data_IF_868334525124
#
_entry.id   IF_868334525124
#
_cell.length_a   1.000
_cell.length_b   1.000
_cell.length_c   1.000
_cell.angle_alpha   90.00
_cell.angle_beta   90.00
_cell.angle_gamma   90.00
#
_symmetry.space_group_name_H-M   'P 1'
#
loop_
_entity.id
_entity.type
_entity.pdbx_description
1 polymer ?
#
# COMPACT_ATOMS: atom_id res chain seq x y z
N UNK A 1 -7.50 -2.75 -20.05
CA UNK A 1 -6.46 -2.59 -19.75
C UNK A 1 -5.98 -2.85 -19.04
N UNK A 2 -5.57 -3.86 -18.69
CA UNK A 2 -4.96 -4.49 -17.28
C UNK A 2 -3.38 -3.99 -17.19
N UNK A 3 -3.00 -2.47 -16.11
CA UNK A 3 -1.74 -2.24 -16.01
C UNK A 3 -0.68 -3.11 -15.54
N UNK A 4 0.42 -3.37 -15.28
CA UNK A 4 1.09 -4.25 -15.22
C UNK A 4 1.38 -4.72 -13.48
N UNK A 5 1.42 -5.65 -13.27
CA UNK A 5 1.73 -6.50 -12.08
C UNK A 5 0.45 -7.02 -11.00
N UNK A 6 -0.36 -7.73 -11.59
CA UNK A 6 -1.14 -8.33 -10.85
C UNK A 6 -0.06 -9.45 -10.38
N UNK A 7 1.01 -9.71 -10.11
CA UNK A 7 2.09 -10.27 -9.18
C UNK A 7 2.82 -9.88 -8.58
N UNK A 8 2.59 -8.04 -8.37
CA UNK A 8 2.93 -7.57 -7.39
C UNK A 8 2.72 -7.68 -5.76
N UNK A 9 3.49 -8.36 -4.93
CA UNK A 9 3.16 -8.21 -3.52
C UNK A 9 2.82 -6.90 -2.58
N UNK A 10 3.03 -7.37 -1.48
CA UNK A 10 2.87 -6.35 -0.44
C UNK A 10 3.60 -6.18 0.11
N UNK A 11 4.16 -4.40 -0.03
CA UNK A 11 5.61 -4.30 0.68
C UNK A 11 5.30 -4.19 2.20
N UNK A 12 6.07 -5.48 2.85
CA UNK A 12 6.24 -5.20 4.42
C UNK A 12 7.76 -5.13 4.75
N UNK A 13 7.92 -4.30 5.98
CA UNK A 13 9.31 -3.99 6.22
C UNK A 13 8.97 -4.12 7.70
N UNK A 14 9.93 -4.17 8.55
CA UNK A 14 10.02 -4.01 10.26
C UNK A 14 10.28 -2.61 10.57
N UNK A 15 9.11 -1.94 11.42
CA UNK A 15 9.15 -0.34 11.99
C UNK A 15 9.92 -1.14 13.17
N UNK A 16 10.83 -0.21 13.27
CA UNK A 16 11.69 0.09 14.32
C UNK A 16 10.64 0.77 15.48
N UNK A 17 10.24 1.89 15.21
CA UNK A 17 8.93 2.51 16.22
C UNK A 17 7.79 1.93 16.66
N UNK A 18 7.50 1.12 15.31
CA UNK A 18 6.25 0.20 16.15
C UNK A 18 6.46 -0.62 16.44
N UNK A 19 8.16 -1.30 16.54
CA UNK A 19 8.91 -2.64 17.46
C UNK A 19 8.34 -4.21 16.74
N UNK A 20 7.76 -4.31 15.12
CA UNK A 20 6.74 -5.06 14.47
C UNK A 20 7.13 -4.81 13.27
N UNK A 21 6.81 -5.58 12.27
CA UNK A 21 6.51 -5.87 10.77
C UNK A 21 5.27 -5.06 10.83
N UNK A 22 5.69 -4.52 9.60
CA UNK A 22 4.27 -3.78 9.13
C UNK A 22 4.12 -3.56 7.63
N UNK A 23 2.85 -3.34 7.27
CA UNK A 23 2.28 -3.13 5.80
C UNK A 23 3.21 -1.59 5.34
N UNK A 24 3.58 -1.33 4.18
CA UNK A 24 3.95 0.47 3.81
C UNK A 24 2.90 1.12 3.25
N UNK A 25 3.07 2.44 3.08
CA UNK A 25 1.87 2.56 2.41
C UNK A 25 3.15 3.60 1.56
N UNK A 26 2.77 4.47 0.30
CA UNK A 26 3.39 5.29 -0.25
C UNK A 26 2.95 6.51 -0.20
N UNK A 27 4.31 7.81 0.30
CA UNK A 27 3.52 8.79 0.27
C UNK A 27 4.85 9.60 -0.81
N UNK A 28 4.00 10.92 -1.75
CA UNK A 28 4.32 11.58 -2.05
C UNK A 28 4.78 12.86 -2.16
N UNK A 29 6.29 13.48 -1.67
CA UNK A 29 6.73 14.37 -1.23
C UNK A 29 6.50 15.39 -2.49
N UNK A 30 6.48 17.03 -2.18
CA UNK A 30 6.41 18.44 -2.65
C UNK A 30 7.11 17.92 -4.21
N UNK A 31 8.01 17.32 -4.33
CA UNK A 31 9.01 17.02 -5.60
C UNK A 31 8.17 15.86 -6.71
N UNK A 32 7.70 15.49 -6.09
CA UNK A 32 6.67 14.04 -6.25
C UNK A 32 7.08 12.45 -6.41
N UNK A 33 8.41 12.83 -5.52
CA UNK A 33 9.38 11.33 -4.82
C UNK A 33 8.19 10.36 -4.21
N UNK A 34 8.85 9.35 -4.63
CA UNK A 34 7.84 8.29 -3.58
C UNK A 34 8.73 7.84 -2.60
N UNK A 35 8.19 8.13 -1.67
CA UNK A 35 8.77 7.62 -0.15
C UNK A 35 7.87 6.44 0.39
N UNK A 36 8.21 5.41 1.07
CA UNK A 36 7.88 4.16 1.53
C UNK A 36 7.16 4.42 3.09
N UNK A 37 6.52 4.38 3.76
CA UNK A 37 6.13 4.51 5.19
C UNK A 37 5.49 3.53 6.12
N UNK A 38 5.42 3.46 7.30
CA UNK A 38 4.99 3.02 7.75
C UNK A 38 3.27 2.95 7.78
N UNK A 39 2.92 2.39 7.83
CA UNK A 39 1.11 1.89 7.73
C UNK A 39 0.65 2.48 9.09
N UNK A 40 1.19 2.57 9.99
CA UNK A 40 0.66 2.88 11.26
C UNK A 40 1.38 4.23 12.35
N UNK A 41 2.66 5.17 11.81
CA UNK A 41 3.22 5.63 12.48
C UNK A 41 3.91 6.63 11.17
N UNK A 42 3.76 6.68 10.29
CA UNK A 42 4.14 7.68 9.46
C UNK A 42 5.69 7.48 9.04
N UNK A 43 6.63 6.78 9.62
CA UNK A 43 7.82 6.42 9.74
C UNK A 43 8.58 6.03 8.77
N UNK A 44 9.55 6.81 8.09
CA UNK A 44 10.47 6.20 7.10
C UNK A 44 10.75 5.03 7.17
N UNK A 45 10.77 4.31 5.71
CA UNK A 45 11.42 3.20 5.77
C UNK A 45 12.56 2.82 4.98
N UNK A 46 13.52 2.15 5.44
CA UNK A 46 14.56 1.84 4.43
C UNK A 46 14.28 0.90 3.42
N UNK A 47 14.19 1.44 2.03
CA UNK A 47 13.48 0.77 0.69
C UNK A 47 14.57 -0.45 0.80
N UNK A 48 16.05 -0.51 0.95
CA UNK A 48 16.30 -1.99 0.87
C UNK A 48 16.23 -3.02 2.49
N UNK A 49 15.49 -2.99 2.90
CA UNK A 49 14.78 -3.99 3.85
C UNK A 49 13.41 -4.24 3.06
N UNK A 50 12.72 -3.35 2.30
CA UNK A 50 11.61 -4.41 2.11
C UNK A 50 10.98 -5.65 1.40
N UNK A 51 10.56 -5.97 1.78
CA UNK A 51 9.80 -7.04 1.49
C UNK A 51 8.73 -7.47 0.77
N UNK A 52 8.64 -7.79 -0.11
CA UNK A 52 7.50 -7.97 -1.05
C UNK A 52 6.77 -9.28 -1.01
N UNK A 53 5.64 -9.80 -0.12
CA UNK A 53 4.78 -11.03 0.33
C UNK A 53 3.54 -10.99 -0.40
N UNK A 54 3.37 -12.70 -0.42
CA UNK A 54 1.98 -12.44 -1.44
C UNK A 54 0.92 -12.47 -0.08
N UNK A 55 -0.65 -12.25 -1.21
CA UNK A 55 -1.74 -12.07 -0.44
C UNK A 55 -1.88 -12.83 1.39
N UNK A 56 -1.30 -14.26 0.55
CA UNK A 56 -1.54 -15.28 1.54
C UNK A 56 -0.67 -15.34 2.77
N UNK A 57 0.32 -14.23 2.78
CA UNK A 57 1.27 -13.92 4.25
C UNK A 57 0.72 -13.01 5.13
N UNK A 58 -0.59 -11.78 4.73
CA UNK A 58 -1.12 -10.62 5.33
C UNK A 58 -1.37 -11.20 6.62
N UNK A 59 -2.16 -12.00 6.86
CA UNK A 59 -2.87 -12.88 7.86
C UNK A 59 -1.92 -12.75 9.16
N UNK A 60 -0.29 -13.17 8.71
CA UNK A 60 0.24 -13.38 9.58
C UNK A 60 0.94 -11.91 10.34
N UNK A 61 0.60 -11.01 9.33
CA UNK A 61 1.29 -9.51 9.53
C UNK A 61 -0.66 -8.65 10.44
N UNK A 62 -1.22 -9.57 10.32
CA UNK A 62 -2.51 -8.99 11.06
C UNK A 62 -3.70 -8.40 9.89
N UNK A 63 -3.13 -8.62 9.11
CA UNK A 63 -3.81 -7.52 7.55
C UNK A 63 -4.44 -8.69 6.59
N UNK A 64 -5.61 -8.22 6.10
CA UNK A 64 -6.45 -9.04 4.88
C UNK A 64 -7.14 -8.23 4.26
N UNK A 65 -6.58 -8.57 2.72
CA UNK A 65 -7.70 -7.89 1.48
C UNK A 65 -9.10 -8.46 1.80
N UNK A 66 -9.87 -7.19 1.32
CA UNK A 66 -11.19 -7.54 1.36
C UNK A 66 -11.93 -6.84 0.19
N UNK A 67 -12.08 -8.27 -0.91
CA UNK A 67 -12.35 -7.60 -2.45
C UNK A 67 -14.10 -7.07 -2.06
N UNK A 68 -14.16 -5.44 -2.53
CA UNK A 68 -14.71 -4.56 -2.69
C UNK A 68 -15.98 -5.14 -3.69
N UNK A 69 -16.95 -6.02 -3.36
CA UNK A 69 -18.53 -6.16 -4.45
C UNK A 69 -18.64 -4.66 -4.72
N UNK A 70 -18.27 -3.65 -4.92
CA UNK A 70 -18.68 -2.86 -4.92
C UNK A 70 -18.05 -1.47 -4.98
N UNK A 71 -17.24 -0.58 -6.33
CA UNK A 71 -16.15 0.37 -6.24
C UNK A 71 -17.42 1.52 -4.97
N UNK A 72 -16.33 3.11 -5.01
CA UNK A 72 -16.28 3.76 -3.90
C UNK A 72 -17.64 4.57 -3.74
N UNK A 73 -19.20 3.97 -3.79
CA UNK A 73 -19.99 4.49 -3.74
C UNK A 73 -20.65 5.85 -4.54
N UNK A 74 -19.92 6.30 -5.05
CA UNK A 74 -19.91 7.60 -5.73
C UNK A 74 -20.13 7.05 -7.18
N UNK A 75 -20.76 7.95 -8.25
CA UNK A 75 -21.09 7.84 -9.39
C UNK A 75 -19.93 8.39 -10.16
N UNK A 76 -19.21 8.06 -10.90
CA UNK A 76 -18.01 8.07 -11.19
C UNK A 76 -16.38 8.24 -11.17
N UNK A 77 -16.36 7.51 -9.28
CA UNK A 77 -15.21 6.84 -9.03
C UNK A 77 -14.29 5.63 -9.88
N UNK A 78 -15.54 4.80 -10.50
CA UNK A 78 -14.77 3.29 -11.66
C UNK A 78 -14.76 3.37 -12.64
N UNK A 79 -15.16 4.82 -13.21
CA UNK A 79 -14.53 5.75 -14.52
C UNK A 79 -12.88 6.11 -14.18
N UNK A 80 -12.19 6.01 -13.51
CA UNK A 80 -10.68 6.75 -13.90
C UNK A 80 -10.57 8.07 -13.67
N UNK A 81 -11.90 8.95 -13.44
CA UNK A 81 -12.19 10.28 -13.10
C UNK A 81 -11.81 11.05 -11.92
N UNK A 82 -11.18 10.19 -10.87
CA UNK A 82 -10.30 11.22 -9.82
C UNK A 82 -9.29 12.18 -10.17
N UNK A 83 -9.07 13.25 -9.86
CA UNK A 83 -8.32 14.64 -9.96
C UNK A 83 -8.82 15.47 -10.89
N UNK A 84 -9.80 15.05 -11.63
CA UNK A 84 -10.29 16.86 -12.73
C UNK A 84 -11.28 17.35 -11.62
N UNK A 85 -10.82 18.35 -11.01
CA UNK A 85 -11.84 19.30 -10.89
C UNK A 85 -11.89 20.64 -11.81
#
# INVERSE_FOLDING_TARGET
MTGPGADAGFPVSHCARCGRDVLLHVHLDDHGEAHRLCLHCDAEMDPEEVRWVEESKLGDFGYGVRGEAGGCGKPGCGQGRCGRA
#
